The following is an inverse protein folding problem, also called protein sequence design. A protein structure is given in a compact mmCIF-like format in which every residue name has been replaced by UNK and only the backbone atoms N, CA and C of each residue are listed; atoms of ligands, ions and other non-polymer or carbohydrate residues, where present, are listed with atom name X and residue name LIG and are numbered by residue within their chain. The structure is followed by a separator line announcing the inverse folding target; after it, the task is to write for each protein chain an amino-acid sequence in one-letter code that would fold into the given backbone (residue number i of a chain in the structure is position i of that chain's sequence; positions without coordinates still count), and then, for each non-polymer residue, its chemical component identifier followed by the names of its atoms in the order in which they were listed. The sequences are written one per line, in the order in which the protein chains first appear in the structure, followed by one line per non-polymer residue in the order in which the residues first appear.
data_IF_957329426427
#
_entry.id   IF_957329426427
#
_cell.length_a   1.000
_cell.length_b   1.000
_cell.length_c   1.000
_cell.angle_alpha   90.00
_cell.angle_beta   90.00
_cell.angle_gamma   90.00
#
_symmetry.space_group_name_H-M   'P 1'
#
loop_
_entity.id
_entity.type
_entity.pdbx_description
1 polymer ?
#
# COMPACT_ATOMS: atom_id res chain seq x y z
N UNK A 1 -6.62 -9.07 -22.48
CA UNK A 1 -5.02 -9.08 -21.72
C UNK A 1 -5.26 -8.83 -20.04
N UNK A 2 -5.84 -7.87 -19.53
CA UNK A 2 -5.84 -7.91 -18.38
C UNK A 2 -6.31 -8.70 -17.27
N UNK A 3 -7.54 -9.35 -18.16
CA UNK A 3 -8.25 -10.16 -17.59
C UNK A 3 -7.91 -11.46 -17.28
N UNK A 4 -6.96 -11.97 -18.30
CA UNK A 4 -6.31 -13.16 -18.14
C UNK A 4 -4.87 -13.82 -17.72
N UNK A 5 -4.53 -12.39 -17.25
CA UNK A 5 -3.75 -12.34 -16.16
C UNK A 5 -3.91 -12.39 -15.32
N UNK A 6 -5.13 -11.27 -15.02
CA UNK A 6 -5.68 -11.71 -13.60
C UNK A 6 -6.26 -13.61 -13.44
N UNK A 7 -6.75 -13.85 -14.21
CA UNK A 7 -6.81 -15.70 -14.10
C UNK A 7 -6.04 -16.41 -14.09
N UNK A 8 -4.57 -16.26 -14.71
CA UNK A 8 -3.75 -16.68 -14.47
C UNK A 8 -3.20 -16.52 -13.13
N UNK A 9 -2.76 -15.21 -12.69
CA UNK A 9 -2.57 -15.34 -11.25
C UNK A 9 -3.42 -16.27 -10.07
N UNK A 10 -4.89 -15.91 -10.46
CA UNK A 10 -5.82 -16.62 -9.78
C UNK A 10 -5.29 -18.23 -9.67
N UNK A 11 -5.08 -18.53 -10.56
CA UNK A 11 -4.80 -19.71 -10.82
C UNK A 11 -3.70 -20.20 -10.07
N UNK A 12 -2.44 -19.67 -10.02
CA UNK A 12 -1.19 -19.45 -9.69
C UNK A 12 -1.28 -19.42 -8.10
N UNK A 13 -1.99 -18.76 -7.47
CA UNK A 13 -2.02 -18.43 -5.86
C UNK A 13 -3.08 -19.86 -5.49
N UNK A 14 -4.42 -20.09 -6.28
CA UNK A 14 -5.07 -20.89 -5.64
C UNK A 14 -4.37 -22.07 -5.34
N UNK A 15 -3.45 -22.74 -6.75
CA UNK A 15 -2.64 -24.00 -7.10
C UNK A 15 -1.49 -23.77 -5.29
N UNK A 16 -1.02 -22.57 -5.07
CA UNK A 16 -0.43 -22.25 -4.20
C UNK A 16 -0.78 -22.86 -2.61
N UNK A 17 -1.99 -22.03 -2.50
CA UNK A 17 -3.38 -21.97 -1.46
C UNK A 17 -3.08 -24.24 -1.19
N UNK A 18 -3.74 -24.58 -1.99
CA UNK A 18 -4.12 -25.63 -1.87
C UNK A 18 -3.16 -27.25 -1.57
N UNK A 19 -1.79 -26.81 -2.09
CA UNK A 19 -0.89 -27.23 -2.23
C UNK A 19 0.39 -27.30 -0.34
N UNK A 20 -0.17 -25.90 0.21
CA UNK A 20 0.67 -25.74 1.73
C UNK A 20 0.28 -26.74 2.73
N UNK A 21 1.14 -27.52 2.71
CA UNK A 21 0.98 -28.37 4.29
C UNK A 21 1.94 -26.69 5.40
N UNK A 22 1.00 -26.89 6.18
CA UNK A 22 1.25 -25.85 7.35
C UNK A 22 2.69 -25.62 7.61
N UNK A 23 3.26 -24.33 7.25
CA UNK A 23 4.70 -24.09 8.02
C UNK A 23 5.31 -24.06 6.74
N UNK A 24 5.14 -24.23 5.21
CA UNK A 24 6.24 -23.59 4.39
C UNK A 24 6.12 -22.52 3.96
N UNK A 25 7.83 -21.44 3.88
CA UNK A 25 8.37 -20.53 3.42
C UNK A 25 7.20 -19.65 2.33
N UNK A 26 6.60 -18.39 2.55
CA UNK A 26 5.97 -17.67 1.75
C UNK A 26 6.71 -17.00 0.53
N UNK A 27 7.58 -17.28 0.27
CA UNK A 27 9.19 -16.52 -0.98
C UNK A 27 9.17 -16.84 -1.89
N UNK A 28 9.15 -16.62 -3.39
CA UNK A 28 9.83 -16.84 -4.23
C UNK A 28 9.51 -15.94 -5.41
N UNK A 29 9.43 -16.32 -6.37
CA UNK A 29 9.38 -15.42 -8.02
C UNK A 29 7.99 -16.06 -7.92
N UNK A 30 7.85 -14.72 -9.17
CA UNK A 30 6.67 -14.45 -10.53
C UNK A 30 7.33 -13.96 -11.94
N UNK A 31 7.18 -14.62 -12.96
CA UNK A 31 7.57 -14.03 -13.98
C UNK A 31 6.54 -13.75 -14.74
N UNK A 32 6.42 -12.62 -15.64
CA UNK A 32 5.40 -12.22 -16.78
C UNK A 32 6.57 -12.03 -17.50
N UNK A 33 6.12 -12.69 -18.84
CA UNK A 33 7.05 -12.55 -20.24
C UNK A 33 6.18 -11.76 -20.95
N UNK A 34 5.83 -11.01 -21.91
CA UNK A 34 5.18 -10.53 -22.53
C UNK A 34 5.68 -10.13 -23.78
N UNK A 35 5.78 -10.97 -25.24
CA UNK A 35 6.30 -10.52 -26.43
C UNK A 35 5.60 -10.86 -27.51
N UNK A 36 6.28 -10.07 -28.95
CA UNK A 36 5.72 -10.72 -30.08
C UNK A 36 6.37 -11.56 -30.89
N UNK A 37 6.27 -12.23 -32.20
CA UNK A 37 6.37 -13.36 -32.89
C UNK A 37 7.04 -12.71 -33.90
N UNK A 38 6.87 -11.16 -34.45
CA UNK A 38 7.57 -10.80 -35.42
C UNK A 38 7.35 -9.33 -35.66
N UNK A 39 7.28 -8.34 -36.49
CA UNK A 39 7.48 -7.20 -36.67
C UNK A 39 5.95 -7.04 -37.80
N UNK A 40 4.73 -7.14 -37.07
CA UNK A 40 3.34 -7.12 -38.01
C UNK A 40 2.63 -8.01 -37.56
N UNK A 41 2.97 -8.89 -36.65
CA UNK A 41 1.90 -10.21 -35.96
C UNK A 41 1.08 -9.38 -35.28
N UNK A 42 -0.25 -9.18 -35.51
CA UNK A 42 -1.68 -9.03 -34.35
C UNK A 42 -1.68 -9.91 -33.25
N UNK A 43 -0.28 -10.06 -32.59
CA UNK A 43 -0.97 -11.85 -31.34
C UNK A 43 0.20 -11.29 -30.89
N UNK A 44 0.18 -11.30 -29.43
CA UNK A 44 0.24 -11.05 -28.53
C UNK A 44 0.62 -12.85 -27.75
N UNK A 45 2.45 -13.17 -27.17
CA UNK A 45 2.36 -14.39 -26.30
C UNK A 45 2.67 -13.52 -24.95
N UNK A 46 1.75 -14.72 -24.02
CA UNK A 46 2.13 -14.23 -22.92
C UNK A 46 2.49 -15.15 -22.16
N UNK A 47 3.86 -15.47 -20.95
CA UNK A 47 4.27 -16.64 -20.71
C UNK A 47 3.89 -16.10 -18.71
N UNK A 48 3.67 -16.63 -18.07
CA UNK A 48 3.77 -16.41 -16.70
C UNK A 48 4.25 -18.26 -16.24
N UNK A 49 5.44 -17.65 -15.10
CA UNK A 49 6.62 -18.76 -15.12
C UNK A 49 6.49 -17.96 -12.82
N UNK A 50 6.60 -19.41 -12.72
CA UNK A 50 6.58 -19.26 -11.20
C UNK A 50 7.25 -20.37 -10.40
N UNK A 51 7.97 -20.01 -9.47
CA UNK A 51 9.49 -20.63 -8.78
C UNK A 51 9.34 -20.30 -6.87
N UNK A 52 9.98 -20.84 -6.52
CA UNK A 52 10.42 -20.83 -5.09
C UNK A 52 9.20 -21.61 -4.23
N UNK A 53 9.66 -21.20 -2.79
CA UNK A 53 8.42 -22.08 -1.91
C UNK A 53 7.07 -21.67 -1.87
N UNK A 54 6.97 -21.14 -2.21
CA UNK A 54 5.46 -19.99 -2.11
C UNK A 54 4.67 -21.28 -2.69
N UNK A 55 4.84 -21.71 -4.30
CA UNK A 55 4.14 -22.74 -5.13
C UNK A 55 4.89 -24.10 -5.54
N UNK A 56 5.76 -24.51 -4.05
CA UNK A 56 5.80 -25.64 -3.71
C UNK A 56 4.96 -26.78 -4.05
N UNK A 57 3.67 -26.64 -3.87
CA UNK A 57 2.68 -27.83 -4.28
C UNK A 57 1.77 -27.96 -5.34
N UNK A 58 2.33 -27.05 -6.28
CA UNK A 58 1.74 -26.55 -8.27
C UNK A 58 2.23 -28.27 -8.22
N UNK A 59 1.27 -29.16 -8.79
CA UNK A 59 1.30 -30.26 -9.58
C UNK A 59 1.44 -29.59 -11.02
N UNK A 60 1.93 -29.30 -11.74
CA UNK A 60 1.17 -29.06 -13.56
C UNK A 60 1.05 -30.23 -14.49
N UNK A 61 1.03 -31.37 -13.97
CA UNK A 61 0.37 -33.07 -15.05
C UNK A 61 -0.80 -33.16 -14.73
N UNK A 62 -1.62 -32.29 -13.74
CA UNK A 62 -3.10 -32.47 -14.34
C UNK A 62 -3.84 -31.40 -14.63
N UNK A 63 -3.41 -30.46 -14.79
CA UNK A 63 -4.33 -28.89 -14.80
C UNK A 63 -4.20 -28.84 -16.21
N UNK A 64 -3.01 -29.13 -17.40
CA UNK A 64 -3.34 -28.34 -18.97
C UNK A 64 -4.36 -28.81 -19.98
N UNK A 65 -5.06 -29.43 -19.72
CA UNK A 65 -5.85 -30.14 -20.57
C UNK A 65 -7.31 -29.33 -20.53
N UNK A 66 -7.42 -29.59 -19.37
CA UNK A 66 -9.16 -29.12 -18.97
C UNK A 66 -9.64 -27.81 -18.74
N UNK A 67 -8.52 -27.21 -17.36
CA UNK A 67 -8.18 -25.91 -17.18
C UNK A 67 -8.25 -24.74 -18.78
N UNK A 68 -7.48 -25.25 -19.23
CA UNK A 68 -6.72 -24.14 -20.26
C UNK A 68 -8.26 -23.67 -21.36
N UNK A 69 -9.36 -25.20 -21.56
CA UNK A 69 -10.35 -24.86 -22.30
C UNK A 69 -11.54 -23.96 -21.92
N UNK A 70 -11.71 -24.22 -20.43
CA UNK A 70 -12.70 -23.69 -19.73
C UNK A 70 -12.54 -22.16 -18.97
N UNK A 71 -10.68 -21.70 -18.94
CA UNK A 71 -10.49 -20.67 -18.86
C UNK A 71 -10.11 -19.55 -19.37
N UNK A 72 -9.57 -20.01 -20.51
CA UNK A 72 -9.46 -19.17 -21.59
C UNK A 72 -9.53 -19.68 -22.92
N UNK A 73 -11.13 -19.40 -23.32
CA UNK A 73 -11.99 -19.81 -24.54
C UNK A 73 -11.06 -18.49 -25.39
N UNK A 74 -10.87 -17.54 -25.31
CA UNK A 74 -10.18 -16.99 -26.34
C UNK A 74 -8.97 -16.75 -26.30
N UNK A 75 -8.19 -17.99 -26.31
CA UNK A 75 -6.50 -17.60 -25.89
C UNK A 75 -5.85 -19.31 -26.85
N UNK A 76 -5.24 -19.25 -27.36
CA UNK A 76 -4.23 -20.26 -28.30
C UNK A 76 -3.32 -20.58 -28.03
N UNK A 77 -3.15 -22.03 -27.73
CA UNK A 77 -1.59 -22.32 -27.43
C UNK A 77 -0.42 -21.34 -28.36
N UNK A 78 0.28 -21.22 -27.09
CA UNK A 78 1.55 -20.10 -27.62
C UNK A 78 2.66 -20.80 -27.69
N UNK A 79 3.87 -20.27 -28.66
CA UNK A 79 5.56 -20.93 -28.27
C UNK A 79 5.93 -21.18 -27.00
N UNK A 80 6.40 -21.65 -26.76
CA UNK A 80 6.99 -21.50 -25.28
C UNK A 80 8.47 -20.43 -25.47
N UNK A 81 8.21 -19.65 -24.42
CA UNK A 81 9.16 -18.59 -24.49
C UNK A 81 10.92 -19.17 -24.62
N UNK A 82 11.84 -18.34 -25.10
CA UNK A 82 13.14 -18.56 -24.97
C UNK A 82 13.96 -19.11 -23.41
N UNK A 83 14.40 -20.13 -23.25
CA UNK A 83 15.16 -20.50 -22.41
C UNK A 83 15.99 -19.64 -21.41
N UNK A 84 16.17 -18.69 -22.27
CA UNK A 84 17.43 -18.13 -22.15
C UNK A 84 16.39 -16.80 -21.05
N UNK A 85 15.46 -16.45 -21.01
CA UNK A 85 14.66 -15.63 -20.48
C UNK A 85 14.46 -16.47 -18.88
N UNK A 86 14.54 -17.54 -18.94
CA UNK A 86 14.09 -18.43 -17.80
C UNK A 86 14.91 -18.63 -17.10
N UNK A 87 15.99 -19.02 -17.42
CA UNK A 87 17.44 -19.36 -16.87
C UNK A 87 17.59 -18.35 -15.57
N UNK A 88 18.01 -16.94 -15.88
CA UNK A 88 17.80 -16.12 -14.77
C UNK A 88 16.95 -16.10 -13.68
N UNK A 89 15.60 -16.38 -13.83
CA UNK A 89 14.77 -16.70 -13.23
C UNK A 89 15.10 -17.65 -12.31
N UNK A 90 15.23 -18.66 -12.58
CA UNK A 90 15.57 -20.13 -12.00
C UNK A 90 16.89 -19.95 -11.31
N UNK A 91 17.85 -19.66 -11.55
CA UNK A 91 19.02 -19.24 -10.84
C UNK A 91 18.63 -18.27 -9.93
N UNK A 92 17.92 -17.43 -9.80
CA UNK A 92 17.29 -16.65 -8.67
C UNK A 92 16.29 -17.29 -7.46
N UNK A 93 15.66 -17.76 -8.32
CA UNK A 93 14.20 -18.38 -7.46
C UNK A 93 14.00 -19.67 -7.02
N UNK A 94 15.22 -20.53 -8.00
CA UNK A 94 14.99 -21.69 -7.72
C UNK A 94 14.80 -22.32 -8.89
N UNK A 95 13.86 -24.12 -8.20
CA UNK A 95 13.44 -24.72 -9.40
C UNK A 95 11.49 -24.54 -10.03
N UNK A 96 11.63 -24.17 -11.35
CA UNK A 96 10.31 -24.01 -11.98
C UNK A 96 9.41 -24.52 -11.33
N UNK A 97 7.98 -24.43 -11.27
CA UNK A 97 6.85 -25.26 -10.47
C UNK A 97 5.60 -25.06 -11.29
N UNK A 98 5.42 -23.62 -12.14
CA UNK A 98 4.86 -23.43 -12.94
C UNK A 98 5.64 -22.74 -14.23
N UNK A 99 5.10 -23.17 -15.75
CA UNK A 99 4.89 -22.44 -16.71
C UNK A 99 3.91 -22.32 -17.64
N UNK A 100 3.04 -21.53 -17.95
CA UNK A 100 1.58 -21.52 -18.62
C UNK A 100 2.00 -20.22 -19.76
N UNK A 101 2.16 -21.19 -20.97
CA UNK A 101 2.50 -20.28 -21.97
C UNK A 101 1.34 -19.91 -22.76
N UNK A 102 0.69 -18.82 -22.93
CA UNK A 102 -0.76 -18.83 -24.20
C UNK A 102 -0.49 -17.43 -24.97
N UNK A 103 -1.42 -17.29 -25.55
CA UNK A 103 -1.06 -16.90 -27.01
C UNK A 103 -2.94 -15.64 -26.67
N UNK A 104 -2.60 -14.17 -26.91
CA UNK A 104 -4.05 -13.68 -26.54
C UNK A 104 -3.79 -12.95 -28.08
N UNK A 105 -5.23 -13.19 -28.81
CA UNK A 105 -6.07 -12.74 -30.01
C UNK A 105 -6.11 -11.06 -30.35
N UNK A 106 -5.85 -10.36 -31.19
CA UNK A 106 -5.93 -9.32 -31.85
C UNK A 106 -5.70 -8.01 -30.73
N UNK A 107 -4.23 -7.65 -31.32
CA UNK A 107 -4.01 -6.43 -30.48
C UNK A 107 -4.64 -5.18 -31.43
N UNK A 108 -5.25 -5.04 -31.65
CA UNK A 108 -6.10 -3.90 -32.76
C UNK A 108 -6.64 -3.12 -31.81
N UNK A 109 -7.62 -3.44 -31.13
CA UNK A 109 -7.92 -3.04 -30.02
C UNK A 109 -7.71 -2.65 -28.57
N UNK A 110 -6.68 -2.27 -28.54
CA UNK A 110 -6.22 -2.45 -27.46
C UNK A 110 -5.56 -0.62 -27.16
N UNK A 111 -6.00 -0.27 -25.61
CA UNK A 111 -5.56 1.00 -25.07
C UNK A 111 -4.39 1.36 -25.14
N UNK A 112 -4.12 2.79 -25.28
CA UNK A 112 -2.53 3.02 -26.03
C UNK A 112 -1.84 2.51 -24.70
N UNK A 113 -2.50 2.51 -23.25
CA UNK A 113 -2.30 2.86 -21.81
C UNK A 113 -1.84 1.21 -21.10
N UNK A 114 -2.41 0.00 -22.26
CA UNK A 114 -2.50 -1.44 -21.28
C UNK A 114 -0.81 -1.89 -20.59
N UNK A 115 0.05 -1.10 -20.95
CA UNK A 115 1.16 -1.76 -20.21
C UNK A 115 1.10 -0.95 -18.86
N UNK A 116 0.89 0.53 -18.55
CA UNK A 116 0.31 1.28 -17.16
C UNK A 116 -0.37 0.25 -16.64
N UNK A 117 -1.56 -0.19 -17.22
CA UNK A 117 -2.77 -1.30 -16.42
C UNK A 117 -2.33 -2.08 -16.10
N UNK A 118 -1.26 -3.41 -17.18
CA UNK A 118 -0.55 -4.11 -16.41
C UNK A 118 0.36 -4.09 -15.28
N UNK A 119 1.25 -2.99 -15.31
CA UNK A 119 2.19 -2.76 -14.52
C UNK A 119 1.11 -2.21 -12.97
N UNK A 120 0.18 -1.64 -13.17
CA UNK A 120 -0.77 -0.95 -11.53
C UNK A 120 -1.06 -2.54 -11.04
N UNK A 121 -2.16 -3.27 -11.65
CA UNK A 121 -2.30 -4.38 -11.63
C UNK A 121 -1.21 -5.03 -10.89
N UNK A 122 -0.40 -5.54 -11.40
CA UNK A 122 1.11 -6.41 -10.82
C UNK A 122 1.60 -5.62 -9.48
N UNK A 123 1.76 -4.17 -9.65
CA UNK A 123 2.05 -3.11 -8.56
C UNK A 123 0.85 -3.38 -7.26
N UNK A 124 -0.12 -3.10 -7.07
CA UNK A 124 -1.49 -3.53 -6.03
C UNK A 124 -1.20 -5.29 -5.88
N UNK A 125 -0.97 -6.15 -6.66
CA UNK A 125 -0.79 -7.09 -6.66
C UNK A 125 0.31 -7.40 -5.66
N UNK A 126 1.43 -7.03 -5.09
CA UNK A 126 2.84 -6.94 -5.07
C UNK A 126 2.33 -6.37 -3.30
N UNK A 127 1.70 -5.64 -3.09
CA UNK A 127 1.33 -4.76 -2.00
C UNK A 127 0.59 -5.72 -0.96
N UNK A 128 -0.16 -7.03 -1.69
CA UNK A 128 -1.42 -7.95 -0.60
C UNK A 128 -0.40 -9.35 -0.86
N UNK A 129 0.93 -9.16 -1.97
CA UNK A 129 2.03 -10.79 -1.63
C UNK A 129 3.35 -10.53 -1.41
N UNK A 130 3.81 -9.50 -0.42
CA UNK A 130 5.16 -9.36 -0.58
C UNK A 130 6.50 -10.23 -0.36
N UNK A 131 5.52 -11.52 0.06
CA UNK A 131 6.73 -12.82 -0.15
C UNK A 131 6.74 -13.00 -1.51
N UNK A 132 6.10 -12.71 -2.41
CA UNK A 132 6.39 -13.04 -4.12
C UNK A 132 7.38 -11.66 -4.66
N UNK A 133 8.64 -12.24 -5.09
CA UNK A 133 9.18 -10.90 -6.25
C UNK A 133 8.51 -11.33 -7.94
N UNK A 134 8.08 -10.01 -7.88
CA UNK A 134 7.51 -9.86 -9.60
C UNK A 134 8.31 -9.61 -10.56
N UNK A 135 8.43 -10.33 -11.80
CA UNK A 135 9.66 -9.66 -12.80
C UNK A 135 8.28 -9.10 -14.20
N UNK A 136 8.14 -8.39 -14.30
CA UNK A 136 7.74 -8.13 -15.89
C UNK A 136 9.26 -7.46 -16.70
N UNK A 137 8.47 -8.95 -17.89
CA UNK A 137 9.50 -8.88 -19.20
C UNK A 137 8.39 -8.65 -20.07
N UNK A 138 9.13 -7.30 -20.68
CA UNK A 138 8.82 -6.50 -22.13
C UNK A 138 9.68 -6.45 -23.37
N UNK A 139 9.09 -7.45 -24.77
CA UNK A 139 10.24 -8.16 -25.91
C UNK A 139 9.23 -7.08 -26.92
N UNK A 140 9.26 -6.36 -27.31
CA UNK A 140 8.45 -5.84 -29.01
C UNK A 140 10.01 -5.02 -29.45
N UNK A 141 10.01 -5.47 -30.97
CA UNK A 141 10.21 -4.26 -31.95
C UNK A 141 12.03 -4.61 -31.44
N UNK A 142 12.66 -5.59 -31.16
CA UNK A 142 13.78 -5.60 -30.25
C UNK A 142 14.15 -5.28 -28.98
N UNK A 143 13.41 -4.15 -28.50
CA UNK A 143 13.58 -3.31 -27.18
C UNK A 143 12.79 -4.40 -26.41
N UNK A 144 13.85 -4.84 -24.80
CA UNK A 144 14.02 -5.46 -24.00
C UNK A 144 13.29 -4.54 -22.62
N UNK A 145 11.89 -3.88 -22.74
CA UNK A 145 12.04 -3.50 -20.81
C UNK A 145 11.85 -4.71 -19.42
N UNK A 146 12.45 -4.20 -18.58
CA UNK A 146 12.41 -5.10 -17.39
C UNK A 146 11.72 -4.62 -16.50
N UNK A 147 10.84 -4.73 -15.62
CA UNK A 147 10.31 -3.86 -14.22
C UNK A 147 10.09 -5.11 -13.04
N UNK A 148 10.79 -4.91 -12.25
CA UNK A 148 11.29 -5.70 -10.71
C UNK A 148 9.77 -5.12 -9.71
N UNK A 149 8.55 -5.68 -9.42
CA UNK A 149 7.97 -5.75 -8.23
C UNK A 149 8.90 -5.81 -7.00
N UNK A 150 9.27 -5.47 -5.94
CA UNK A 150 9.46 -6.14 -4.86
C UNK A 150 9.17 -5.15 -3.68
N UNK A 151 9.26 -6.13 -2.96
CA UNK A 151 8.15 -5.23 -1.30
C UNK A 151 10.14 -5.38 -0.78
N UNK A 152 10.80 -3.73 -0.29
CA UNK A 152 12.19 -3.82 0.84
C UNK A 152 11.54 -3.60 2.30
N UNK A 153 10.44 -3.84 3.06
CA UNK A 153 9.99 -3.96 4.08
C UNK A 153 8.27 -4.83 3.84
N UNK A 154 8.67 -5.91 4.66
CA UNK A 154 7.01 -6.67 4.73
C UNK A 154 6.28 -6.82 5.89
N UNK A 155 5.29 -6.59 6.28
CA UNK A 155 4.86 -7.14 7.50
C UNK A 155 3.79 -7.87 7.61
N UNK A 156 3.74 -9.03 8.66
CA UNK A 156 2.55 -9.73 8.53
C UNK A 156 1.75 -9.77 9.57
N UNK A 157 0.45 -9.56 8.76
CA UNK A 157 -0.35 -9.59 9.76
C UNK A 157 -1.20 -11.23 9.81
N UNK A 158 -1.19 -11.05 11.14
CA UNK A 158 -1.76 -12.52 11.57
C UNK A 158 -2.86 -12.22 12.61
N UNK A 159 -3.96 -13.44 12.63
CA UNK A 159 -4.98 -13.40 13.37
C UNK A 159 -5.03 -14.81 13.86
N UNK A 160 -5.64 -15.44 14.83
CA UNK A 160 -5.52 -16.56 15.41
C UNK A 160 -6.40 -17.82 14.49
N UNK A 161 -7.02 -17.35 13.48
CA UNK A 161 -8.32 -18.38 13.05
C UNK A 161 -7.96 -17.73 11.54
N UNK A 162 -6.90 -17.24 10.75
CA UNK A 162 -6.83 -16.80 9.38
C UNK A 162 -5.14 -17.38 9.00
N UNK A 163 -5.12 -17.42 7.97
CA UNK A 163 -3.92 -17.36 7.10
C UNK A 163 -3.38 -16.06 7.51
N UNK A 164 -2.01 -16.38 7.53
CA UNK A 164 -0.95 -14.83 7.93
C UNK A 164 -1.18 -13.79 6.46
N UNK A 165 -1.53 -12.76 6.25
CA UNK A 165 -1.21 -11.80 5.38
C UNK A 165 0.64 -10.96 5.68
N UNK A 166 0.88 -11.00 4.16
CA UNK A 166 2.10 -10.33 4.17
C UNK A 166 2.11 -9.35 3.31
N UNK A 167 2.71 -7.66 3.82
CA UNK A 167 1.82 -6.72 3.11
C UNK A 167 3.23 -5.99 2.75
N UNK A 168 3.64 -5.57 1.44
CA UNK A 168 4.65 -4.51 1.08
C UNK A 168 4.14 -3.08 2.24
N UNK A 169 4.97 -2.94 3.20
CA UNK A 169 4.99 -1.80 4.27
C UNK A 169 6.02 -0.58 3.73
N UNK A 170 7.08 -0.91 2.85
CA UNK A 170 7.82 0.19 2.14
C UNK A 170 6.98 1.51 1.58
N UNK A 171 7.56 2.49 2.22
CA UNK A 171 7.66 3.82 1.63
C UNK A 171 8.24 4.03 0.23
N UNK A 172 7.23 4.36 -0.79
CA UNK A 172 7.75 4.78 -2.05
C UNK A 172 8.53 5.33 -1.87
N UNK A 173 8.24 6.61 -1.61
CA UNK A 173 9.34 7.93 -1.55
C UNK A 173 10.20 8.31 -0.40
N UNK A 174 11.70 8.15 -1.01
CA UNK A 174 12.75 8.11 0.50
C UNK A 174 13.26 9.68 0.21
N UNK A 175 12.90 10.39 -1.17
CA UNK A 175 13.26 11.62 -1.84
C UNK A 175 12.73 12.82 -1.20
N UNK A 176 11.82 13.04 -0.56
CA UNK A 176 11.26 14.03 -0.45
C UNK A 176 10.51 14.40 1.10
N UNK A 177 11.19 13.76 2.06
CA UNK A 177 10.99 13.95 3.46
C UNK A 177 12.32 14.86 3.91
N UNK A 178 12.94 15.12 3.26
CA UNK A 178 13.88 16.10 3.64
C UNK A 178 13.42 17.58 4.48
N UNK A 179 12.70 17.31 5.53
CA UNK A 179 12.65 18.73 5.72
C UNK A 179 13.60 18.74 6.83
N UNK A 180 14.42 19.96 5.92
CA UNK A 180 15.52 20.68 6.75
C UNK A 180 16.41 20.64 8.14
N UNK A 181 16.83 20.18 8.42
CA UNK A 181 16.95 19.59 10.03
C UNK A 181 17.48 20.51 10.52
N UNK A 182 17.06 20.68 11.95
CA UNK A 182 17.27 21.86 12.76
C UNK A 182 19.01 22.17 12.65
N UNK A 183 19.47 23.34 12.59
CA UNK A 183 21.24 23.88 12.47
C UNK A 183 21.09 23.09 14.00
N UNK A 184 22.47 22.36 14.09
CA UNK A 184 23.06 21.71 15.51
C UNK A 184 22.73 20.29 15.97
N UNK A 185 21.73 19.70 14.89
CA UNK A 185 21.43 18.44 15.23
C UNK A 185 22.69 17.43 14.14
N UNK A 186 23.15 16.71 14.81
CA UNK A 186 24.31 16.39 14.30
C UNK A 186 23.92 14.65 13.97
N UNK A 187 22.90 13.76 14.40
CA UNK A 187 22.40 13.05 13.93
C UNK A 187 21.43 12.70 12.75
N UNK A 188 21.68 11.39 12.15
CA UNK A 188 20.92 11.73 10.89
C UNK A 188 19.10 11.21 11.57
N UNK A 189 18.31 12.28 10.95
CA UNK A 189 16.68 11.99 11.42
C UNK A 189 16.51 10.58 10.74
N UNK A 190 16.32 9.65 11.80
CA UNK A 190 15.84 8.20 11.56
C UNK A 190 14.33 7.90 11.51
N UNK A 191 13.96 8.33 9.88
CA UNK A 191 13.09 8.59 9.95
C UNK A 191 12.49 6.54 9.58
N UNK A 192 10.82 5.99 10.04
CA UNK A 192 10.44 5.06 9.48
C UNK A 192 10.45 4.55 8.30
N UNK A 193 11.44 3.72 7.98
CA UNK A 193 11.54 3.31 6.99
C UNK A 193 10.29 2.56 6.04
N UNK A 194 9.31 2.00 6.82
CA UNK A 194 8.03 1.10 6.70
C UNK A 194 6.93 1.98 7.30
N UNK A 195 5.83 1.69 6.80
CA UNK A 195 4.07 1.92 7.65
C UNK A 195 3.92 0.43 8.34
N UNK A 196 2.92 0.76 9.17
CA UNK A 196 2.56 -0.15 10.37
C UNK A 196 0.73 -0.76 10.03
N UNK A 197 0.75 -1.79 9.33
CA UNK A 197 -0.62 -1.73 9.33
C UNK A 197 -0.95 -2.36 10.70
N UNK A 198 -2.46 -2.02 10.40
CA UNK A 198 -4.04 -2.05 11.44
C UNK A 198 -4.68 -2.96 10.97
N UNK A 199 -4.94 -4.30 11.42
CA UNK A 199 -5.67 -5.25 10.79
C UNK A 199 -7.42 -4.88 12.42
N UNK A 200 -8.06 -3.90 11.10
CA UNK A 200 -9.62 -3.44 11.36
C UNK A 200 -10.16 -5.28 11.87
N UNK A 201 -9.77 -5.80 10.94
CA UNK A 201 -10.86 -7.33 12.04
C UNK A 201 -11.32 -7.60 10.77
N UNK A 202 -12.48 -8.40 10.65
CA UNK A 202 -13.23 -8.93 9.70
C UNK A 202 -14.55 -8.94 9.66
N UNK A 203 -15.21 -8.63 8.85
CA UNK A 203 -16.66 -8.27 8.64
C UNK A 203 -17.53 -9.72 7.68
N UNK A 204 -18.58 -10.01 8.63
CA UNK A 204 -19.14 -11.14 7.44
C UNK A 204 -20.26 -9.92 6.64
N UNK A 205 -20.04 -10.44 5.18
CA UNK A 205 -20.60 -10.21 3.46
C UNK A 205 -22.39 -11.17 3.55
N UNK A 206 -23.39 -10.44 3.44
CA UNK A 206 -24.37 -11.28 3.50
C UNK A 206 -24.34 -11.60 1.39
N UNK A 207 -24.47 -12.79 1.45
CA UNK A 207 -24.40 -12.37 -0.32
C UNK A 207 -25.87 -12.00 -1.16
N UNK A 208 -25.93 -11.21 -2.20
CA UNK A 208 -27.28 -11.22 -2.32
C UNK A 208 -28.28 -12.18 -3.22
N UNK A 209 -29.48 -12.25 -3.12
CA UNK A 209 -29.90 -13.28 -4.10
C UNK A 209 -29.42 -13.28 -5.46
N UNK A 210 -28.91 -12.36 -5.98
CA UNK A 210 -28.63 -12.30 -7.43
C UNK A 210 -27.41 -13.29 -7.68
N UNK A 211 -26.63 -12.74 -6.89
CA UNK A 211 -25.03 -14.12 -6.79
C UNK A 211 -25.49 -15.47 -6.06
N UNK A 212 -26.59 -15.78 -5.54
CA UNK A 212 -26.80 -17.19 -5.02
C UNK A 212 -27.75 -17.57 -5.94
N UNK A 213 -28.36 -16.76 -7.11
CA UNK A 213 -29.03 -17.55 -8.24
C UNK A 213 -27.92 -17.92 -9.64
N UNK A 214 -26.83 -17.35 -9.61
CA UNK A 214 -25.63 -17.75 -10.18
C UNK A 214 -24.36 -18.84 -9.64
N UNK A 215 -25.18 -18.92 -8.65
CA UNK A 215 -24.30 -20.33 -7.64
C UNK A 215 -23.16 -19.99 -6.50
N UNK A 216 -23.06 -18.46 -6.90
CA UNK A 216 -22.24 -18.16 -5.37
C UNK A 216 -22.82 -18.77 -3.81
N UNK A 217 -22.44 -19.67 -3.74
CA UNK A 217 -22.41 -19.98 -2.00
C UNK A 217 -21.55 -20.49 -1.28
N UNK A 218 -22.19 -20.41 0.27
CA UNK A 218 -20.81 -20.46 1.16
C UNK A 218 -20.90 -19.44 2.15
N UNK A 219 -19.57 -19.29 3.02
CA UNK A 219 -19.51 -18.00 3.54
C UNK A 219 -18.43 -17.05 3.13
N UNK A 220 -19.33 -15.19 3.10
CA UNK A 220 -18.54 -14.30 2.38
C UNK A 220 -17.85 -13.81 3.38
N UNK A 221 -17.04 -12.91 3.09
CA UNK A 221 -16.25 -11.97 4.16
C UNK A 221 -15.61 -10.84 4.23
N UNK A 222 -15.14 -9.67 4.17
CA UNK A 222 -14.10 -8.60 4.14
C UNK A 222 -13.46 -8.39 5.27
N UNK A 223 -11.97 -8.72 4.92
CA UNK A 223 -10.96 -8.12 6.15
C UNK A 223 -10.11 -6.68 6.05
N UNK A 224 -10.49 -5.73 6.94
CA UNK A 224 -10.00 -4.29 6.49
C UNK A 224 -8.67 -4.26 6.72
N UNK A 225 -7.64 -4.02 6.43
CA UNK A 225 -6.12 -3.89 7.13
C UNK A 225 -6.12 -2.66 6.54
N UNK A 226 -5.78 -1.29 7.40
CA UNK A 226 -5.26 0.09 6.89
C UNK A 226 -3.69 0.05 7.05
N UNK A 227 -2.93 1.11 6.32
CA UNK A 227 -1.55 1.23 6.31
C UNK A 227 -1.06 3.17 5.97
N UNK A 228 -1.15 3.88 7.08
CA UNK A 228 -0.79 5.34 6.94
C UNK A 228 0.81 5.72 6.75
N UNK A 229 0.96 6.46 5.74
CA UNK A 229 2.37 6.09 5.47
C UNK A 229 2.83 7.92 4.84
N UNK A 230 3.90 8.48 5.04
CA UNK A 230 5.08 7.96 5.54
C UNK A 230 4.08 7.61 7.34
N UNK A 231 5.38 7.16 8.16
CA UNK A 231 4.89 6.49 9.49
C UNK A 231 6.22 7.68 10.37
N UNK A 232 5.23 8.48 11.17
CA UNK A 232 6.10 9.50 11.90
C UNK A 232 5.96 9.44 13.62
N UNK A 233 5.57 7.93 14.01
CA UNK A 233 5.47 7.78 15.39
C UNK A 233 6.42 8.17 16.01
N UNK A 234 8.06 7.94 15.67
CA UNK A 234 8.98 8.38 16.26
C UNK A 234 9.31 10.36 16.36
N UNK A 235 8.07 10.99 16.19
CA UNK A 235 8.05 12.19 15.64
C UNK A 235 6.65 12.69 16.60
N UNK A 236 6.23 12.65 17.86
CA UNK A 236 5.00 13.03 18.13
C UNK A 236 5.09 14.30 18.12
N UNK A 237 5.61 15.16 18.13
CA UNK A 237 5.22 16.78 17.95
C UNK A 237 5.16 17.29 16.49
N UNK A 238 5.75 16.38 15.62
CA UNK A 238 5.85 16.67 14.01
C UNK A 238 4.04 16.43 13.79
N UNK A 239 3.81 18.01 12.92
CA UNK A 239 2.34 18.27 12.57
C UNK A 239 2.14 17.34 11.28
N UNK A 240 0.94 17.06 10.98
CA UNK A 240 0.84 16.11 10.17
C UNK A 240 -0.68 16.40 9.42
N UNK A 241 -0.56 16.08 8.30
CA UNK A 241 -2.18 16.11 7.66
C UNK A 241 -2.28 15.04 6.78
N UNK A 242 -3.38 14.53 6.15
CA UNK A 242 -4.03 13.35 5.60
C UNK A 242 -4.58 14.19 3.93
N UNK A 243 -3.31 13.79 2.88
CA UNK A 243 -3.50 14.14 1.94
C UNK A 243 -4.42 13.53 1.44
N UNK A 244 -4.53 11.89 1.25
CA UNK A 244 -5.32 10.92 0.60
C UNK A 244 -5.62 10.06 1.41
N UNK A 245 -6.61 9.10 0.77
CA UNK A 245 -7.00 7.74 1.23
C UNK A 245 -7.30 7.41 -0.04
N UNK A 246 -6.25 6.06 -0.27
CA UNK A 246 -6.41 5.26 -1.30
C UNK A 246 -6.67 3.37 -0.96
N UNK A 247 -8.33 3.21 -1.49
CA UNK A 247 -8.71 2.09 -1.25
C UNK A 247 -8.35 0.93 -2.22
N UNK A 248 -7.92 0.09 -1.58
CA UNK A 248 -7.73 -1.24 -2.15
C UNK A 248 -8.48 -2.87 -2.59
N UNK A 249 -9.17 -3.15 -3.06
CA UNK A 249 -10.41 -4.42 -3.24
C UNK A 249 -9.42 -5.77 -3.53
N UNK A 250 -9.55 -6.16 -3.07
CA UNK A 250 -8.99 -7.70 -3.27
C UNK A 250 -9.64 -9.25 -3.00
N UNK A 251 -9.92 -9.62 -4.03
CA UNK A 251 -10.72 -11.22 -4.38
C UNK A 251 -10.15 -12.12 -3.10
N UNK A 252 -10.67 -13.02 -3.43
CA UNK A 252 -10.21 -13.74 -2.19
C UNK A 252 -8.67 -14.71 -2.43
N UNK A 253 -8.27 -14.79 -3.91
CA UNK A 253 -7.01 -15.06 -3.91
C UNK A 253 -5.89 -14.13 -3.73
N UNK A 254 -6.35 -12.64 -3.72
CA UNK A 254 -5.83 -11.49 -3.09
C UNK A 254 -4.97 -11.13 -4.39
N UNK A 255 -5.93 -10.88 -5.36
CA UNK A 255 -5.38 -10.15 -6.35
C UNK A 255 -6.58 -9.44 -6.81
N UNK A 256 -6.18 -7.78 -6.95
CA UNK A 256 -6.66 -6.80 -6.82
C UNK A 256 -7.77 -6.58 -8.23
N UNK A 257 -8.81 -6.26 -7.65
CA UNK A 257 -10.07 -5.71 -8.70
C UNK A 257 -10.26 -4.49 -8.77
N UNK A 258 -11.22 -4.15 -10.20
CA UNK A 258 -11.28 -2.83 -10.75
C UNK A 258 -12.61 -2.86 -9.64
N UNK A 259 -12.19 -1.92 -8.53
CA UNK A 259 -13.20 -1.81 -7.75
C UNK A 259 -15.14 -1.27 -7.59
N UNK A 260 -15.53 -1.72 -6.85
CA UNK A 260 -17.39 -0.90 -7.32
C UNK A 260 -17.45 0.48 -7.43
N UNK A 261 -17.30 0.64 -8.22
CA UNK A 261 -17.07 2.54 -8.37
C UNK A 261 -18.48 2.95 -7.93
N UNK A 262 -19.63 2.24 -8.01
CA UNK A 262 -20.84 3.01 -7.54
C UNK A 262 -20.84 3.10 -5.77
N UNK A 263 -20.54 2.08 -5.53
CA UNK A 263 -20.35 2.09 -4.02
C UNK A 263 -19.32 2.71 -3.44
N UNK A 264 -18.21 3.26 -4.01
CA UNK A 264 -17.13 4.04 -3.27
C UNK A 264 -17.75 5.82 -3.73
N UNK A 265 -18.29 5.87 -5.05
CA UNK A 265 -18.31 7.10 -4.99
C UNK A 265 -19.36 7.97 -3.44
N UNK A 266 -20.50 6.77 -3.13
CA UNK A 266 -21.02 7.43 -2.03
C UNK A 266 -20.38 7.28 -0.59
N UNK A 267 -19.11 6.83 -0.57
CA UNK A 267 -18.15 7.26 0.50
C UNK A 267 -18.26 8.60 1.13
N UNK A 268 -17.42 9.45 0.25
CA UNK A 268 -17.24 10.57 0.66
C UNK A 268 -18.49 11.31 1.51
N UNK A 269 -19.78 11.34 1.11
CA UNK A 269 -21.11 11.75 1.68
C UNK A 269 -21.32 10.89 3.11
N UNK A 270 -20.70 9.55 2.76
CA UNK A 270 -21.60 9.17 4.26
C UNK A 270 -20.51 9.17 5.36
N UNK A 271 -18.98 9.61 4.88
CA UNK A 271 -18.22 9.97 5.87
C UNK A 271 -17.88 11.07 6.34
N UNK A 272 -18.88 11.57 7.12
CA UNK A 272 -18.81 12.73 8.64
C UNK A 272 -17.93 12.43 9.39
N UNK A 273 -16.47 12.58 8.90
CA UNK A 273 -14.92 12.72 9.39
C UNK A 273 -14.49 13.61 9.94
N UNK A 274 -15.23 14.82 10.04
CA UNK A 274 -15.31 16.61 10.53
C UNK A 274 -14.39 16.01 11.94
N UNK A 275 -14.22 15.16 12.58
CA UNK A 275 -13.64 15.07 13.55
C UNK A 275 -12.56 14.51 13.61
N UNK A 276 -12.31 13.50 12.29
CA UNK A 276 -11.04 12.90 12.26
C UNK A 276 -10.16 14.30 11.13
N UNK A 277 -10.73 15.37 11.58
CA UNK A 277 -9.60 16.77 10.64
C UNK A 277 -10.35 16.59 8.86
N UNK A 278 -10.57 15.48 8.48
CA UNK A 278 -11.08 15.28 7.43
C UNK A 278 -12.14 15.90 6.64
N UNK A 279 -11.65 17.35 5.87
CA UNK A 279 -12.45 18.35 5.42
C UNK A 279 -12.92 17.95 3.97
N UNK A 280 -14.21 17.53 3.62
CA UNK A 280 -14.34 17.12 2.24
C UNK A 280 -13.33 16.47 1.61
N UNK A 281 -13.67 15.24 1.34
CA UNK A 281 -13.38 13.95 0.37
C UNK A 281 -13.89 14.57 -1.06
N UNK A 282 -12.81 14.72 -2.16
CA UNK A 282 -13.18 14.30 -3.10
C UNK A 282 -12.74 13.34 -3.81
N UNK A 283 -13.17 12.32 -4.94
CA UNK A 283 -12.81 11.82 -6.00
C UNK A 283 -12.62 11.98 -7.04
N UNK A 284 -11.29 12.70 -7.07
CA UNK A 284 -11.16 13.08 -8.40
C UNK A 284 -10.83 11.95 -9.42
N UNK A 285 -11.89 12.88 -10.92
CA UNK A 285 -12.19 12.37 -11.80
C UNK A 285 -11.13 11.33 -12.47
N UNK A 286 -11.40 10.07 -12.46
CA UNK A 286 -10.61 9.26 -13.66
C UNK A 286 -9.78 9.90 -14.69
N UNK A 287 -8.39 10.14 -14.62
CA UNK A 287 -7.71 10.60 -15.18
C UNK A 287 -5.65 10.28 -15.36
N UNK A 288 -5.92 9.96 -13.99
CA UNK A 288 -4.10 9.68 -13.54
C UNK A 288 -4.25 8.26 -13.50
N UNK A 289 -3.17 7.86 -14.19
CA UNK A 289 -2.72 6.42 -14.15
C UNK A 289 -2.68 5.65 -12.69
N UNK A 290 -2.65 6.09 -11.48
CA UNK A 290 -2.57 6.26 -10.19
C UNK A 290 -3.89 5.48 -9.59
N UNK A 291 -4.91 5.80 -10.48
CA UNK A 291 -6.49 5.68 -9.94
C UNK A 291 -7.00 4.40 -10.87
N UNK A 292 -6.41 3.85 -11.42
CA UNK A 292 -6.86 2.44 -12.15
C UNK A 292 -6.69 1.28 -11.44
N UNK A 293 -5.71 1.35 -10.33
CA UNK A 293 -6.03 0.05 -9.39
C UNK A 293 -6.37 0.68 -8.07
N UNK A 294 -7.66 0.66 -7.75
CA UNK A 294 -8.88 1.14 -6.22
C UNK A 294 -9.28 2.66 -6.46
N UNK A 295 -9.88 2.76 -5.97
CA UNK A 295 -10.49 4.25 -5.38
C UNK A 295 -9.81 5.62 -4.50
N UNK A 296 -9.54 6.30 -4.88
CA UNK A 296 -8.66 7.16 -4.04
C UNK A 296 -9.36 8.18 -4.31
N UNK A 297 -9.28 9.24 -3.00
CA UNK A 297 -10.00 10.07 -2.09
C UNK A 297 -8.52 11.18 -1.97
N UNK A 298 -9.27 12.42 -2.38
CA UNK A 298 -8.39 13.28 -1.66
C UNK A 298 -9.16 14.41 -1.29
N UNK A 299 -8.49 14.99 -0.07
CA UNK A 299 -9.10 15.91 0.85
C UNK A 299 -9.00 17.51 0.07
N UNK A 300 -10.34 17.84 0.11
CA UNK A 300 -10.47 19.90 -0.32
C UNK A 300 -9.18 20.52 -0.64
N UNK A 301 -8.63 20.57 1.30
CA UNK A 301 -7.65 21.35 1.42
C UNK A 301 -6.15 20.78 0.65
N UNK A 302 -5.65 19.89 0.18
CA UNK A 302 -4.86 19.64 -0.57
C UNK A 302 -4.84 19.44 -2.09
N UNK A 303 -6.04 19.63 -2.87
CA UNK A 303 -6.48 20.16 -3.83
C UNK A 303 -6.73 21.62 -4.05
N UNK A 304 -6.82 22.38 -2.85
CA UNK A 304 -6.70 23.47 -3.08
C UNK A 304 -5.60 24.14 -3.50
N UNK A 305 -4.44 23.50 -2.27
CA UNK A 305 -2.85 24.06 -2.38
C UNK A 305 -2.41 23.47 -2.92
N UNK A 306 -2.73 22.32 -4.21
CA UNK A 306 -1.88 22.43 -5.73
C UNK A 306 -2.16 22.71 -6.62
N UNK A 307 -3.98 23.73 -6.15
CA UNK A 307 -3.99 24.88 -6.91
C UNK A 307 -2.95 26.19 -7.13
N UNK A 308 -2.69 25.78 -5.81
CA UNK A 308 -1.29 27.40 -5.86
C UNK A 308 0.43 27.29 -5.72
N UNK A 309 0.48 25.73 -6.15
CA UNK A 309 1.74 25.69 -6.80
C UNK A 309 2.68 26.78 -7.65
N UNK A 310 2.11 27.55 -7.89
CA UNK A 310 2.62 28.41 -8.86
C UNK A 310 3.86 29.58 -8.23
N UNK A 311 3.96 29.44 -6.96
CA UNK A 311 4.87 30.07 -6.22
C UNK A 311 5.82 29.16 -5.42
N UNK A 312 7.10 29.10 -5.61
CA UNK A 312 8.29 28.58 -5.10
C UNK A 312 8.44 29.14 -3.74
N UNK A 313 7.48 28.81 -2.53
CA UNK A 313 7.99 29.03 -1.02
C UNK A 313 7.59 27.74 -0.06
N UNK A 314 8.89 27.80 -0.22
CA UNK A 314 10.21 26.39 0.68
C UNK A 314 9.91 26.63 1.96
N UNK A 315 8.95 26.84 2.72
CA UNK A 315 8.41 27.11 4.08
C UNK A 315 8.85 25.73 4.77
N UNK A 316 9.74 25.57 5.69
CA UNK A 316 10.29 24.47 6.64
C UNK A 316 9.13 24.38 7.73
N UNK A 317 7.85 24.77 7.46
CA UNK A 317 6.79 24.59 8.25
C UNK A 317 5.44 23.58 8.20
N UNK A 318 5.32 23.13 6.67
CA UNK A 318 4.75 22.36 6.66
C UNK A 318 3.93 21.14 6.82
N UNK A 319 2.98 20.32 7.53
CA UNK A 319 2.70 19.60 8.12
C UNK A 319 3.37 18.49 7.11
N UNK A 320 3.72 17.36 7.40
CA UNK A 320 4.14 16.19 6.97
C UNK A 320 2.55 15.74 6.34
N UNK A 321 2.72 15.38 5.05
CA UNK A 321 1.64 14.55 4.14
C UNK A 321 1.66 13.42 4.72
N UNK A 322 0.26 12.93 4.83
CA UNK A 322 0.39 11.41 4.78
C UNK A 322 -0.93 11.15 3.83
N UNK A 323 -0.27 9.50 3.69
CA UNK A 323 -1.56 8.94 2.68
C UNK A 323 -1.75 7.65 3.60
N UNK A 324 -3.25 7.37 3.20
CA UNK A 324 -4.13 6.33 3.98
C UNK A 324 -4.13 5.25 3.08
N UNK A 325 -3.18 4.05 3.03
CA UNK A 325 -4.10 2.63 1.80
C UNK A 325 -5.00 1.69 3.19
N UNK A 326 -6.15 1.71 2.31
CA UNK A 326 -6.89 0.64 3.00
C UNK A 326 -7.39 -0.26 2.42
N UNK A 327 -7.08 -1.63 2.52
CA UNK A 327 -7.16 -2.87 2.12
C UNK A 327 -8.75 -3.53 2.37
N UNK A 328 -9.21 -3.89 1.07
CA UNK A 328 -10.41 -4.42 1.81
C UNK A 328 -9.88 -6.05 1.13
N UNK A 329 -10.13 -7.05 2.18
CA UNK A 329 -9.37 -8.49 1.31
C UNK A 329 -10.85 -9.44 1.39
N UNK A 330 -11.28 -9.52 0.19
CA UNK A 330 -12.27 -10.53 0.84
C UNK A 330 -11.79 -11.83 0.80
N UNK A 331 -12.69 -12.75 1.73
CA UNK A 331 -12.31 -13.72 2.20
C UNK A 331 -13.69 -14.94 1.84
N UNK A 332 -13.50 -16.31 0.87
CA UNK A 332 -14.66 -16.70 0.56
C UNK A 332 -14.34 -18.24 1.33
N UNK A 333 -15.17 -18.83 2.08
CA UNK A 333 -15.39 -20.47 2.26
C UNK A 333 -16.34 -21.13 1.83
N UNK A 334 -16.42 -21.86 1.03
CA UNK A 334 -17.46 -22.63 0.20
C UNK A 334 -17.14 -23.95 0.34
N UNK A 335 -17.53 -25.01 1.27
CA UNK A 335 -17.57 -26.42 2.08
C UNK A 335 -17.61 -27.25 0.84
N UNK A 336 -18.45 -26.90 -0.68
CA UNK A 336 -18.76 -27.36 -1.25
C UNK A 336 -18.04 -27.26 -2.62
N UNK A 337 -17.04 -26.18 -2.68
CA UNK A 337 -15.91 -26.74 -3.63
C UNK A 337 -14.79 -27.76 -3.11
N UNK A 338 -14.91 -28.56 -4.22
CA UNK A 338 -13.50 -29.39 -4.42
C UNK A 338 -12.90 -29.36 -5.22
N UNK A 339 -13.40 -28.85 -6.36
CA UNK A 339 -11.98 -28.44 -7.48
C UNK A 339 -11.54 -27.11 -7.76
N UNK A 340 -10.05 -27.04 -8.28
CA UNK A 340 -9.86 -25.62 -8.98
C UNK A 340 -11.28 -25.05 -9.41
N UNK A 341 -11.65 -25.56 -10.78
CA UNK A 341 -12.63 -24.77 -11.24
C UNK A 341 -13.36 -24.16 -10.61
N UNK A 342 -14.08 -25.02 -9.44
CA UNK A 342 -15.38 -24.40 -8.48
C UNK A 342 -14.72 -23.50 -7.85
N UNK A 343 -13.31 -23.15 -7.25
CA UNK A 343 -13.03 -21.66 -6.61
C UNK A 343 -12.73 -20.69 -7.54
N UNK A 344 -12.03 -20.90 -8.34
CA UNK A 344 -12.13 -20.28 -10.03
C UNK A 344 -13.32 -19.55 -10.06
N UNK A 345 -14.49 -20.24 -10.51
CA UNK A 345 -15.97 -19.99 -10.74
C UNK A 345 -16.58 -18.74 -9.40
N UNK A 346 -15.89 -19.28 -8.68
CA UNK A 346 -16.69 -18.79 -6.92
C UNK A 346 -16.07 -17.15 -6.90
N UNK A 347 -14.78 -17.35 -7.28
CA UNK A 347 -13.86 -16.23 -7.37
C UNK A 347 -14.23 -15.20 -8.50
N UNK A 348 -14.70 -15.48 -9.71
CA UNK A 348 -15.16 -14.80 -10.58
C UNK A 348 -16.58 -14.52 -10.80
N UNK A 349 -17.49 -15.20 -9.29
CA UNK A 349 -19.17 -14.89 -9.70
C UNK A 349 -19.08 -13.62 -8.53
N UNK A 350 -17.80 -13.75 -7.53
CA UNK A 350 -17.66 -12.57 -6.05
C UNK A 350 -17.27 -11.11 -6.99
N UNK A 351 -16.39 -11.13 -8.11
CA UNK A 351 -15.66 -10.55 -8.64
C UNK A 351 -16.68 -9.84 -9.49
N UNK A 352 -17.59 -10.54 -10.05
CA UNK A 352 -18.92 -10.15 -10.78
C UNK A 352 -20.16 -9.81 -10.57
N UNK A 353 -19.74 -9.78 -9.04
CA UNK A 353 -21.52 -9.49 -8.19
C UNK A 353 -20.78 -8.65 -7.24
N UNK A 354 -19.13 -8.17 -7.48
CA UNK A 354 -18.87 -7.41 -6.09
C UNK A 354 -19.67 -6.08 -5.65
N UNK A 355 -19.88 -4.99 -6.59
CA UNK A 355 -20.97 -3.96 -6.35
C UNK A 355 -22.26 -4.47 -5.03
N UNK A 356 -23.20 -5.72 -6.19
CA UNK A 356 -24.03 -5.64 -5.58
C UNK A 356 -23.80 -6.02 -4.12
N UNK A 357 -22.66 -7.18 -3.80
CA UNK A 357 -22.10 -7.74 -2.53
C UNK A 357 -21.98 -6.04 -1.63
N UNK A 358 -21.10 -5.84 -2.04
CA UNK A 358 -20.75 -4.68 -1.41
C UNK A 358 -22.16 -3.30 -0.49
N UNK A 359 -23.17 -3.00 -1.28
CA UNK A 359 -24.33 -2.35 -1.90
C UNK A 359 -25.31 -3.17 -0.68
N UNK A 360 -25.53 -4.21 -1.03
CA UNK A 360 -26.25 -5.04 0.19
C UNK A 360 -25.77 -5.17 1.20
N UNK A 361 -24.88 -4.97 1.62
CA UNK A 361 -23.87 -4.47 3.15
C UNK A 361 -23.68 -3.57 3.45
N UNK A 362 -23.73 -2.29 2.56
CA UNK A 362 -23.74 -0.76 3.10
C UNK A 362 -23.61 -0.27 4.28
N UNK A 363 -24.59 -0.64 4.95
CA UNK A 363 -24.48 0.02 6.27
C UNK A 363 -23.08 -0.13 7.28
N UNK A 364 -23.20 -2.01 7.17
CA UNK A 364 -21.90 -2.43 8.23
C UNK A 364 -20.82 -2.37 7.31
N UNK A 365 -20.97 -2.32 5.57
CA UNK A 365 -19.42 -1.68 5.13
C UNK A 365 -18.74 -0.28 5.58
N UNK A 366 -19.88 0.68 5.41
CA UNK A 366 -19.27 2.07 5.99
C UNK A 366 -19.26 2.07 7.16
N UNK A 367 -20.13 1.29 8.23
CA UNK A 367 -19.28 1.38 10.03
C UNK A 367 -18.05 0.97 9.63
N UNK A 368 -17.71 -0.21 9.28
CA UNK A 368 -16.59 -0.78 9.33
C UNK A 368 -15.17 0.20 8.91
N UNK A 369 -15.64 0.67 7.51
CA UNK A 369 -14.69 1.22 6.90
C UNK A 369 -14.34 2.54 7.49
N UNK A 370 -15.29 3.68 8.11
CA UNK A 370 -15.36 4.92 8.91
C UNK A 370 -14.43 3.96 10.66
N UNK A 371 -15.15 3.01 11.18
CA UNK A 371 -14.43 2.84 12.09
C UNK A 371 -12.70 2.59 12.34
N UNK A 372 -12.60 1.77 11.04
CA UNK A 372 -11.43 1.27 10.81
C UNK A 372 -9.98 2.69 10.19
N UNK A 373 -10.73 3.81 9.02
CA UNK A 373 -10.04 4.79 9.43
C UNK A 373 -9.97 5.68 10.37
N UNK A 374 -10.87 5.41 11.22
CA UNK A 374 -10.80 6.76 12.76
C UNK A 374 -9.64 5.92 13.76
N UNK A 375 -9.47 4.61 13.47
CA UNK A 375 -8.29 3.64 14.22
C UNK A 375 -7.14 4.25 13.89
N UNK A 376 -6.58 4.32 12.30
CA UNK A 376 -5.23 4.46 11.61
C UNK A 376 -5.26 5.74 11.86
N UNK A 377 -6.24 6.88 11.94
CA UNK A 377 -5.95 8.18 12.17
C UNK A 377 -5.84 8.84 13.91
N UNK A 378 -6.36 8.01 15.00
CA UNK A 378 -6.14 7.83 16.48
C UNK A 378 -4.48 8.46 16.84
N UNK A 379 -3.51 8.10 16.06
CA UNK A 379 -2.29 8.27 16.65
C UNK A 379 -2.04 9.98 15.92
N UNK A 380 -2.86 10.24 14.70
CA UNK A 380 -2.59 11.55 14.21
C UNK A 380 -3.64 12.47 14.67
N UNK A 381 -4.78 12.15 15.28
CA UNK A 381 -5.71 12.71 16.12
C UNK A 381 -5.06 13.26 17.40
N UNK A 382 -4.27 12.33 18.19
CA UNK A 382 -3.87 12.68 19.66
C UNK A 382 -2.24 13.33 19.53
N UNK A 383 -1.87 13.35 18.21
CA UNK A 383 -0.87 14.35 17.97
C UNK A 383 -0.89 15.26 17.53
N UNK A 384 -2.10 16.16 16.96
CA UNK A 384 -2.66 16.98 16.76
C UNK A 384 -3.09 18.00 18.04
N UNK A 385 -4.03 17.20 18.86
CA UNK A 385 -4.09 17.34 20.18
C UNK A 385 -2.80 17.79 21.41
N UNK A 386 -2.33 17.36 21.32
CA UNK A 386 -0.66 17.38 22.11
C UNK A 386 -0.06 18.82 21.68
N UNK A 387 -0.14 18.63 19.99
CA UNK A 387 0.38 19.88 19.25
C UNK A 387 0.01 21.14 19.72
N UNK A 388 -1.70 21.32 20.32
CA UNK A 388 -2.62 22.45 20.40
C UNK A 388 -1.77 22.88 22.13
N UNK A 389 -1.67 21.80 22.86
CA UNK A 389 -1.20 22.29 23.85
C UNK A 389 -0.04 22.73 24.28
N UNK A 390 1.16 22.50 23.24
CA UNK A 390 2.38 22.33 23.09
C UNK A 390 2.57 23.86 22.59
N UNK A 391 1.80 24.72 21.87
CA UNK A 391 1.40 25.64 21.21
C UNK A 391 0.43 26.91 22.70
N UNK A 392 -0.16 26.81 23.01
CA UNK A 392 -0.29 27.29 23.85
C UNK A 392 0.57 27.31 25.22
N UNK A 393 1.57 26.11 25.60
CA UNK A 393 2.13 26.24 26.30
C UNK A 393 3.66 27.59 25.93
N UNK A 394 4.13 27.07 24.38
CA UNK A 394 4.39 27.67 24.12
C UNK A 394 4.35 29.54 24.25
N UNK A 395 3.50 30.01 23.79
CA UNK A 395 2.57 30.96 23.62
C UNK A 395 2.68 31.64 25.34
N UNK A 396 2.51 30.74 26.04
CA UNK A 396 2.85 31.35 27.62
C UNK A 396 4.25 31.36 27.92
N UNK A 397 5.08 30.54 27.59
CA UNK A 397 6.62 30.57 27.73
C UNK A 397 7.30 32.32 27.06
N UNK A 398 6.98 32.44 25.90
CA UNK A 398 7.02 33.10 25.25
C UNK A 398 6.52 34.84 25.59
N UNK A 399 4.87 34.92 25.87
CA UNK A 399 4.27 35.72 26.91
C UNK A 399 5.24 36.33 28.26
N UNK A 400 5.53 35.39 28.88
CA UNK A 400 6.23 35.76 30.20
C UNK A 400 7.84 35.57 29.99
N UNK A 401 8.36 35.56 28.60
CA UNK A 401 9.75 35.94 29.17
C UNK A 401 9.95 37.03 28.68
N UNK A 402 8.93 37.45 27.30
CA UNK A 402 9.00 38.75 26.94
C UNK A 402 8.53 39.67 27.78
N UNK A 403 7.95 39.56 29.11
CA UNK A 403 7.27 40.23 30.28
C UNK A 403 8.59 40.77 30.87
N UNK A 404 9.31 39.51 31.17
CA UNK A 404 10.43 39.52 32.14
C UNK A 404 11.29 40.74 31.41
N UNK A 405 11.43 40.50 29.99
CA UNK A 405 13.07 41.49 29.11
C UNK A 405 12.56 42.52 29.24
N UNK A 406 11.05 42.82 28.63
CA UNK A 406 10.62 44.28 28.53
C UNK A 406 10.47 45.02 29.97
N UNK A 407 9.98 44.62 30.77
CA UNK A 407 9.71 45.22 32.75
C UNK A 407 11.02 45.32 33.07
N UNK A 408 12.07 44.03 33.05
CA UNK A 408 13.17 44.98 33.46
C UNK A 408 13.54 46.14 33.43
N UNK A 409 14.30 46.85 34.98
CA UNK A 409 14.63 48.06 34.44
C UNK A 409 16.16 47.79 34.87
N UNK A 410 16.60 46.43 34.25
CA UNK A 410 18.43 46.78 34.20
C UNK A 410 18.86 46.31 32.97
N UNK A 411 19.26 47.89 32.72
CA UNK A 411 19.87 48.18 31.02
C UNK A 411 20.53 47.10 30.62
N UNK A 412 21.49 46.21 31.70
CA UNK A 412 22.74 45.38 30.92
C UNK A 412 22.09 43.84 30.79
N UNK A 413 21.28 43.65 31.94
CA UNK A 413 20.21 42.49 31.71
C UNK A 413 19.30 42.36 30.19
N UNK A 414 18.91 43.35 30.32
CA UNK A 414 18.03 43.52 28.68
C UNK A 414 19.29 43.17 27.68
N UNK A 415 20.33 43.97 27.74
CA UNK A 415 21.46 44.03 26.33
C UNK A 415 22.02 42.60 26.43
N UNK A 416 22.14 41.88 27.63
CA UNK A 416 22.58 40.64 27.80
C UNK A 416 21.60 39.71 27.05
N UNK A 417 20.74 39.90 27.07
CA UNK A 417 19.11 38.79 26.47
C UNK A 417 19.32 39.08 25.15
N UNK A 418 19.67 40.36 24.39
CA UNK A 418 19.84 40.55 23.01
C UNK A 418 21.01 40.09 22.50
N UNK A 419 22.30 40.29 23.21
CA UNK A 419 23.22 40.02 22.62
C UNK A 419 23.42 38.72 22.43
N UNK A 420 23.01 37.79 23.86
CA UNK A 420 22.64 36.01 23.52
C UNK A 420 22.03 35.60 22.37
N UNK A 421 20.95 36.18 22.11
CA UNK A 421 19.75 36.03 20.89
C UNK A 421 20.67 36.24 19.87
N UNK A 422 21.25 37.77 19.68
CA UNK A 422 21.71 37.71 18.41
C UNK A 422 20.76 38.91 17.71
N UNK A 423 19.92 39.60 18.72
CA UNK A 423 18.75 40.23 18.13
C UNK A 423 18.68 41.66 18.32
N UNK A 424 18.28 42.62 18.06
CA UNK A 424 18.32 44.41 17.70
C UNK A 424 17.23 44.82 18.83
N UNK A 425 16.44 43.98 18.84
CA UNK A 425 14.98 44.53 19.73
C UNK A 425 14.08 43.30 20.40
N UNK A 426 13.30 44.15 21.18
CA UNK A 426 12.34 42.80 21.23
C UNK A 426 10.98 42.40 20.38
N UNK A 427 11.04 42.96 19.69
CA UNK A 427 10.14 41.94 18.67
C UNK A 427 10.58 41.12 17.98
N UNK A 428 12.03 41.30 17.79
CA UNK A 428 12.82 40.24 17.07
C UNK A 428 13.42 38.96 17.88
N UNK A 429 13.72 39.62 19.28
CA UNK A 429 13.60 38.58 20.14
C UNK A 429 12.36 37.63 19.97
N UNK A 430 10.94 38.17 20.45
CA UNK A 430 10.08 37.27 20.34
C UNK A 430 9.50 36.47 19.28
N UNK A 431 9.95 36.85 17.92
CA UNK A 431 10.11 36.06 16.97
C UNK A 431 10.97 34.97 17.00
N UNK A 432 12.07 35.43 17.43
CA UNK A 432 13.78 34.61 17.28
C UNK A 432 13.57 33.51 18.67
N UNK A 433 12.64 34.07 19.50
CA UNK A 433 12.32 33.01 20.84
C UNK A 433 11.43 32.25 20.22
N UNK A 434 9.88 32.17 19.82
CA UNK A 434 9.15 31.81 19.22
C UNK A 434 9.35 30.52 18.58
N UNK A 435 10.28 30.80 16.92
CA UNK A 435 10.65 29.79 16.10
C UNK A 435 11.64 29.34 16.98
N UNK A 436 12.83 29.07 17.70
CA UNK A 436 13.52 28.55 18.60
C UNK A 436 12.66 27.48 19.61
N UNK A 437 11.72 28.11 20.17
CA UNK A 437 10.53 27.04 20.71
C UNK A 437 9.81 26.02 20.07
N UNK A 438 9.20 26.39 19.23
CA UNK A 438 8.81 25.74 17.65
C UNK A 438 9.91 24.87 17.04
N UNK A 439 10.45 24.86 16.93
CA UNK A 439 11.38 24.33 15.91
C UNK A 439 12.29 22.79 17.08
N UNK A 440 12.47 23.49 17.99
CA UNK A 440 13.30 22.42 19.52
C UNK A 440 11.65 21.29 19.74
N UNK A 441 10.56 22.14 19.79
CA UNK A 441 9.53 21.09 20.24
C UNK A 441 8.85 20.10 18.98
N UNK A 442 8.23 20.51 17.76
CA UNK A 442 8.58 19.92 16.75
C UNK A 442 9.63 18.63 16.34
N UNK A 443 10.40 18.99 16.75
CA UNK A 443 11.69 17.84 16.33
C UNK A 443 11.87 16.66 17.28
N UNK A 444 11.31 16.81 18.44
CA UNK A 444 11.17 15.71 19.51
C UNK A 444 11.26 14.35 18.94
N UNK A 445 12.48 13.56 19.31
CA UNK A 445 12.21 12.21 19.05
C UNK A 445 12.15 11.74 20.09
N UNK A 446 11.48 10.27 20.10
CA UNK A 446 11.35 9.28 20.54
C UNK A 446 11.04 8.00 19.90
N UNK A 447 12.34 7.05 20.31
CA UNK A 447 12.41 5.51 19.65
C UNK A 447 11.27 4.82 19.71
N UNK A 448 10.51 4.52 18.76
CA UNK A 448 9.68 3.43 19.05
C UNK A 448 9.79 1.90 18.56
N UNK A 449 10.15 0.74 19.56
CA UNK A 449 10.50 -0.14 19.13
C UNK A 449 9.53 -1.07 17.75
N UNK A 450 8.81 -0.64 17.56
CA UNK A 450 7.81 -1.21 16.39
C UNK A 450 8.12 -0.26 14.85
N UNK A 451 8.77 0.45 14.93
CA UNK A 451 9.03 1.04 13.89
C UNK A 451 10.18 0.55 13.54
N UNK A 452 10.44 0.20 11.59
CA UNK A 452 11.64 -0.12 10.59
C UNK A 452 12.40 1.33 10.33
N UNK A 453 13.90 1.10 11.24
CA UNK A 453 14.81 1.43 11.38
C UNK A 453 15.77 0.98 10.27
N UNK A 454 16.94 1.33 9.39
CA UNK A 454 17.69 1.39 8.83
C UNK A 454 18.74 0.43 9.01
N UNK A 455 18.88 0.08 10.77
CA UNK A 455 19.76 -1.29 10.70
C UNK A 455 19.46 -2.82 10.85
N UNK A 456 17.89 -2.79 10.68
CA UNK A 456 17.41 -3.87 10.41
C UNK A 456 18.36 -4.74 9.22
N UNK A 457 18.39 -4.39 8.73
CA UNK A 457 19.32 -5.40 6.96
C UNK A 457 20.47 -6.38 7.42
N UNK A 458 20.95 -5.88 8.76
CA UNK A 458 22.40 -6.68 9.21
C UNK A 458 22.44 -8.26 9.82
N UNK A 459 20.80 -8.06 10.39
CA UNK A 459 21.43 -9.39 11.60
C UNK A 459 19.81 -10.81 11.11
N UNK A 460 19.59 -10.80 9.94
CA UNK A 460 19.31 -11.83 9.57
C UNK A 460 20.48 -13.07 8.97
N UNK A 461 21.09 -12.59 8.94
CA UNK A 461 22.42 -14.15 8.43
C UNK A 461 23.18 -14.48 9.32
N UNK A 462 22.95 -14.12 10.21
CA UNK A 462 24.02 -14.55 11.62
C UNK A 462 22.54 -15.06 12.85
N UNK A 463 21.98 -16.29 12.72
CA UNK A 463 21.98 -17.35 13.78
C UNK A 463 21.74 -18.57 13.62
N UNK A 464 22.92 -19.13 13.17
CA UNK A 464 22.97 -20.45 13.53
C UNK A 464 24.11 -21.22 14.39
N UNK A 465 24.15 -21.53 15.08
CA UNK A 465 24.55 -22.07 16.58
C UNK A 465 24.68 -21.29 17.24
N UNK A 466 24.64 -21.05 18.57
CA UNK A 466 24.81 -22.47 19.41
C UNK A 466 24.73 -22.18 20.80
N UNK A 467 23.71 -22.83 21.78
CA UNK A 467 23.53 -23.05 23.05
C UNK A 467 23.26 -24.22 23.71
N UNK A 468 24.18 -25.38 24.13
CA UNK A 468 23.85 -26.03 25.17
C UNK A 468 23.42 -25.77 26.60
N UNK A 469 23.21 -26.57 27.48
CA UNK A 469 22.91 -26.35 28.95
C UNK A 469 21.15 -26.67 29.00
N UNK A 470 20.56 -27.40 29.70
CA UNK A 470 21.00 -28.75 30.38
C UNK A 470 20.86 -29.94 29.49
#
# INVERSE_FOLDING_TARGET
MLQEIRQVLRLVVLMSKQGRRHGSGSTGGLLILLWDEEAGAQRLNCTVAAAGSWCSGVEIKALQLDLKGRMFPHVSPSLEPDPEDLIPFTELHGSLRLLLSFQMKDARHWPSDWQSDVEAVLQAFSLANAGIQIHLKLKFAQKTSVRDFRAKIKAKVSRADQPPLLLDVSCPEQKRWFLSKPHGWAKRASWCQGGHPVDGGRLPLGIPPQAMDGGLLGDLSVRLVTLLHPCVLQYPNMPTELKSIKVLVYNPCNIPVSGPSGFFQTLPSSMDCQHLGLRGLQCPAHKDPEFRVGTVFTTEQWENEKKCDDEEQESSHLPVQQSLLLFLLLQHRNPFCSHLSDFVAADMLIEHHLEEILCNNKPAVMAAIRTEIGNAMKAQNQRKKQQEKLNSAAEVILSSTMSIVSCSSNVDFRNACFDLMKVADTHALSSHLGESLRRVMSWRFLPVGRCYSTQMEENLLHHGSTKSEI
#
